data_IF_704723418349
#
_entry.id   IF_704723418349
#
_cell.length_a   1.000
_cell.length_b   1.000
_cell.length_c   1.000
_cell.angle_alpha   90.00
_cell.angle_beta   90.00
_cell.angle_gamma   90.00
#
_symmetry.space_group_name_H-M   'P 1'
#
loop_
_entity.id
_entity.type
_entity.pdbx_description
1 polymer ?
#
# COMPACT_ATOMS: atom_id res chain seq x y z
N UNK A 1 2.22 11.65 -1.21
CA UNK A 1 2.72 11.43 -2.62
C UNK A 1 2.76 12.06 -3.77
N UNK A 2 3.33 12.39 -4.38
CA UNK A 2 2.75 13.44 -5.67
C UNK A 2 3.45 12.69 -6.96
N UNK A 3 2.74 12.89 -8.30
CA UNK A 3 2.90 11.75 -9.27
C UNK A 3 2.69 12.96 -10.60
N UNK A 4 3.24 12.43 -11.61
CA UNK A 4 3.53 13.67 -13.06
C UNK A 4 2.28 12.66 -14.01
N UNK A 5 1.62 13.58 -14.60
CA UNK A 5 0.84 12.93 -15.11
C UNK A 5 1.28 12.78 -16.93
N UNK A 6 1.23 11.47 -16.90
CA UNK A 6 1.26 10.74 -18.51
C UNK A 6 0.46 10.10 -19.30
N UNK A 7 0.74 10.15 -21.13
CA UNK A 7 0.25 9.23 -21.28
C UNK A 7 0.69 8.08 -21.26
N UNK A 8 -0.38 6.89 -21.60
CA UNK A 8 0.41 5.83 -21.79
C UNK A 8 0.33 4.98 -23.23
N UNK A 9 0.29 3.72 -23.63
CA UNK A 9 -0.27 3.45 -24.47
C UNK A 9 -1.73 2.99 -24.84
N UNK A 10 -2.78 3.08 -23.83
CA UNK A 10 -4.19 3.14 -23.85
C UNK A 10 -4.32 1.67 -23.40
N UNK A 11 -3.40 0.70 -23.19
CA UNK A 11 -3.77 -0.58 -22.57
C UNK A 11 -4.84 -0.99 -21.59
N UNK A 12 -4.60 -0.22 -20.85
CA UNK A 12 -5.33 -0.22 -19.65
C UNK A 12 -6.99 -0.37 -19.46
N UNK A 13 -7.44 0.59 -20.64
CA UNK A 13 -9.04 0.90 -21.35
C UNK A 13 -9.56 -0.53 -21.95
N UNK A 14 -7.81 -1.80 -22.22
CA UNK A 14 -8.85 -3.40 -22.69
C UNK A 14 -9.21 -3.88 -21.52
N UNK A 15 -8.21 -3.67 -20.33
CA UNK A 15 -8.17 -4.83 -19.53
C UNK A 15 -8.88 -4.53 -18.21
N UNK A 16 -9.33 -3.28 -18.32
CA UNK A 16 -10.61 -2.85 -17.26
C UNK A 16 -11.85 -3.08 -17.97
N UNK A 17 -12.09 -3.13 -19.05
CA UNK A 17 -12.84 -3.35 -19.89
C UNK A 17 -13.45 -5.03 -19.70
N UNK A 18 -12.39 -5.47 -19.34
CA UNK A 18 -12.45 -7.14 -19.09
C UNK A 18 -13.50 -7.87 -18.22
N UNK A 19 -14.78 -8.37 -18.23
CA UNK A 19 -15.60 -8.55 -17.31
C UNK A 19 -14.73 -9.05 -15.88
N UNK A 20 -14.39 -10.24 -16.55
CA UNK A 20 -13.00 -10.81 -14.57
C UNK A 20 -12.55 -9.64 -14.07
N UNK A 21 -11.97 -8.63 -14.47
CA UNK A 21 -11.48 -8.37 -14.14
C UNK A 21 -12.34 -6.37 -13.39
N UNK A 22 -13.52 -6.49 -14.07
CA UNK A 22 -14.18 -5.38 -13.78
C UNK A 22 -15.18 -5.99 -13.02
N UNK A 23 -15.66 -7.22 -12.30
CA UNK A 23 -16.35 -7.93 -11.84
C UNK A 23 -15.78 -8.07 -10.23
N UNK A 24 -14.71 -7.90 -10.02
CA UNK A 24 -13.60 -8.32 -9.10
C UNK A 24 -13.64 -6.40 -8.41
N UNK A 25 -13.42 -5.55 -8.94
CA UNK A 25 -13.16 -4.35 -8.69
C UNK A 25 -14.59 -4.04 -8.13
N UNK A 26 -15.51 -3.81 -8.71
CA UNK A 26 -17.10 -3.71 -7.80
C UNK A 26 -17.35 -5.08 -7.32
N UNK A 27 -17.26 -5.83 -6.92
CA UNK A 27 -17.30 -7.03 -5.85
C UNK A 27 -16.09 -7.03 -4.67
N UNK A 28 -15.19 -6.29 -5.17
CA UNK A 28 -14.09 -6.31 -3.41
C UNK A 28 -14.44 -4.84 -3.05
N UNK A 29 -14.66 -3.49 -4.05
CA UNK A 29 -14.72 -2.46 -3.70
C UNK A 29 -15.41 -1.65 -3.88
N UNK A 30 -16.79 -2.35 -4.36
CA UNK A 30 -17.94 -1.52 -4.73
C UNK A 30 -17.83 -0.21 -5.49
N UNK A 31 -16.83 -0.07 -6.61
CA UNK A 31 -15.83 0.56 -7.35
C UNK A 31 -16.35 -0.21 -8.59
N UNK A 32 -17.32 0.53 -9.88
CA UNK A 32 -16.81 0.01 -11.22
C UNK A 32 -16.18 1.05 -12.39
N UNK A 33 -15.54 0.57 -12.39
CA UNK A 33 -14.09 1.14 -13.40
C UNK A 33 -14.51 1.67 -14.78
N UNK A 34 -13.58 3.00 -14.67
CA UNK A 34 -13.72 3.44 -15.78
C UNK A 34 -13.13 2.67 -16.90
N UNK A 35 -13.59 2.37 -18.34
CA UNK A 35 -12.70 1.91 -18.84
C UNK A 35 -11.15 2.48 -19.75
N UNK A 36 -10.79 2.59 -18.94
CA UNK A 36 -9.03 3.74 -18.75
C UNK A 36 -8.49 3.97 -17.71
N UNK A 37 -6.93 4.17 -18.00
CA UNK A 37 -6.34 4.42 -16.40
C UNK A 37 -5.72 5.85 -16.68
N UNK A 38 -5.60 6.12 -15.38
CA UNK A 38 -4.87 7.50 -15.55
C UNK A 38 -3.17 6.97 -15.49
N UNK A 39 -2.52 7.19 -16.22
CA UNK A 39 -0.68 7.13 -15.86
C UNK A 39 -0.27 8.38 -15.27
N UNK A 40 0.38 7.80 -14.28
CA UNK A 40 1.22 8.89 -13.40
C UNK A 40 2.69 8.16 -13.36
N UNK A 41 3.63 9.19 -13.76
CA UNK A 41 4.99 8.92 -13.38
C UNK A 41 5.32 9.13 -11.83
N UNK A 42 6.10 8.76 -11.36
CA UNK A 42 5.95 8.68 -10.11
C UNK A 42 7.95 8.47 -9.51
N UNK A 43 8.45 8.79 -8.56
CA UNK A 43 9.83 9.05 -8.04
C UNK A 43 10.55 7.45 -7.98
N UNK A 44 11.68 7.33 -8.81
CA UNK A 44 12.59 5.92 -8.83
C UNK A 44 11.82 5.24 -7.71
N UNK A 45 12.27 3.84 -7.79
CA UNK A 45 12.21 3.03 -6.51
C UNK A 45 10.15 3.52 -5.74
N UNK A 46 9.69 4.25 -6.05
CA UNK A 46 8.40 3.95 -5.51
C UNK A 46 7.55 2.70 -5.47
N UNK A 47 7.49 2.47 -7.18
CA UNK A 47 7.03 1.07 -7.41
C UNK A 47 7.44 -0.08 -6.63
N UNK A 48 8.90 0.13 -6.79
CA UNK A 48 9.19 -0.95 -5.78
C UNK A 48 8.97 -1.12 -5.10
N UNK A 49 8.59 -0.13 -3.69
CA UNK A 49 8.82 -0.03 -2.29
C UNK A 49 7.29 -0.47 -2.14
N UNK A 50 6.48 0.09 -3.05
CA UNK A 50 4.82 -0.54 -3.23
C UNK A 50 4.75 -1.64 -3.57
N UNK A 51 5.29 -2.38 -4.52
CA UNK A 51 5.19 -4.05 -4.36
C UNK A 51 5.72 -5.10 -3.13
N UNK A 52 7.32 -3.82 -2.82
CA UNK A 52 7.84 -4.74 -1.64
C UNK A 52 6.89 -4.70 -0.29
N UNK A 53 5.73 -3.42 -0.18
CA UNK A 53 4.84 -3.83 0.67
C UNK A 53 3.51 -4.42 0.47
N UNK A 54 3.72 -4.89 -0.42
CA UNK A 54 2.08 -5.46 -1.04
C UNK A 54 1.32 -4.57 -0.66
N UNK A 55 -0.08 -5.36 -1.23
CA UNK A 55 -1.36 -4.69 -1.05
C UNK A 55 -2.35 -5.66 -1.19
N UNK A 56 -3.53 -5.46 -1.96
CA UNK A 56 -4.79 -6.12 -2.50
C UNK A 56 -4.55 -6.34 -3.76
N UNK A 57 -4.98 -7.61 -3.82
CA UNK A 57 -4.70 -8.45 -4.91
C UNK A 57 -6.07 -8.66 -6.10
N UNK A 58 -6.33 -7.91 -7.11
CA UNK A 58 -7.29 -8.08 -8.04
C UNK A 58 -6.85 -9.69 -8.79
N UNK A 59 -6.99 -11.01 -8.96
CA UNK A 59 -6.82 -12.04 -9.31
C UNK A 59 -6.65 -12.24 -11.16
N UNK A 60 -5.52 -12.52 -11.45
CA UNK A 60 -5.19 -12.89 -12.69
C UNK A 60 -6.34 -14.21 -13.40
N UNK A 61 -6.08 -14.36 -14.46
CA UNK A 61 -7.07 -15.43 -15.11
C UNK A 61 -6.77 -15.81 -16.79
N UNK A 62 -7.42 -16.97 -17.29
CA UNK A 62 -6.81 -17.34 -18.54
C UNK A 62 -8.26 -16.89 -19.14
N UNK A 63 -8.20 -16.74 -20.55
CA UNK A 63 -9.08 -16.67 -21.59
C UNK A 63 -8.66 -16.74 -22.81
N UNK A 64 -9.05 -17.55 -23.35
CA UNK A 64 -8.72 -18.13 -24.98
C UNK A 64 -7.92 -18.59 -25.15
N UNK A 65 -7.06 -19.23 -24.43
CA UNK A 65 -5.43 -19.63 -24.21
C UNK A 65 -4.50 -18.60 -23.46
N UNK A 66 -5.11 -17.73 -23.24
CA UNK A 66 -4.15 -16.29 -22.93
C UNK A 66 -4.59 -16.22 -21.56
N UNK A 67 -3.21 -16.14 -20.93
CA UNK A 67 -3.14 -15.77 -19.73
C UNK A 67 -2.92 -14.54 -19.18
N UNK A 68 -3.83 -13.91 -18.12
CA UNK A 68 -3.84 -12.35 -17.94
C UNK A 68 -3.31 -12.64 -16.26
N UNK A 69 -2.23 -11.38 -15.56
CA UNK A 69 -1.62 -11.58 -14.29
C UNK A 69 -2.30 -11.15 -13.37
N UNK A 70 -1.92 -11.02 -12.34
CA UNK A 70 -2.43 -10.36 -11.17
C UNK A 70 -2.35 -9.18 -11.20
N UNK A 71 -3.05 -8.11 -10.48
CA UNK A 71 -2.95 -6.77 -10.19
C UNK A 71 -3.18 -6.75 -8.60
N UNK A 72 -2.06 -5.79 -8.30
CA UNK A 72 -1.76 -4.92 -7.00
C UNK A 72 -2.59 -4.19 -6.82
N UNK A 73 -3.35 -3.37 -5.85
CA UNK A 73 -3.99 -2.47 -5.62
C UNK A 73 -3.72 -1.91 -4.48
N UNK A 74 -3.53 -0.74 -4.40
CA UNK A 74 -3.41 -0.08 -3.15
C UNK A 74 -4.62 1.31 -2.86
N UNK A 75 -5.59 1.46 -2.38
CA UNK A 75 -6.73 2.38 -2.32
C UNK A 75 -6.13 3.71 -2.14
N UNK A 76 -6.33 4.95 -2.84
CA UNK A 76 -5.96 5.96 -2.93
C UNK A 76 -7.11 7.25 -2.79
N UNK A 77 -6.61 8.75 -2.50
CA UNK A 77 -7.71 9.30 -3.28
C UNK A 77 -7.31 10.49 -3.88
N UNK A 78 -7.73 11.23 -4.90
CA UNK A 78 -7.01 12.13 -5.35
C UNK A 78 -8.46 12.94 -5.89
N UNK A 79 -8.44 14.36 -6.04
CA UNK A 79 -9.11 15.29 -6.10
C UNK A 79 -10.62 15.06 -4.85
N UNK A 80 -10.49 14.13 -3.95
CA UNK A 80 -11.38 13.63 -2.86
C UNK A 80 -12.44 12.70 -3.77
N UNK A 81 -11.68 12.08 -4.48
CA UNK A 81 -12.41 10.80 -5.23
C UNK A 81 -12.08 9.77 -4.93
N UNK A 82 -12.78 8.45 -4.07
CA UNK A 82 -12.18 7.27 -3.67
C UNK A 82 -11.66 6.74 -5.20
N UNK A 83 -10.28 6.16 -4.94
CA UNK A 83 -9.34 6.01 -6.43
C UNK A 83 -9.01 4.48 -6.17
N UNK A 84 -8.16 3.66 -6.94
CA UNK A 84 -6.90 2.68 -6.75
C UNK A 84 -5.93 3.19 -7.75
N UNK A 85 -4.69 2.72 -6.75
CA UNK A 85 -3.42 2.75 -7.66
C UNK A 85 -3.20 1.26 -7.93
N UNK A 86 -2.93 1.11 -9.14
CA UNK A 86 -2.58 -0.19 -9.62
C UNK A 86 -1.44 -0.52 -9.75
N UNK A 87 -1.10 -1.55 -10.09
CA UNK A 87 0.60 -1.97 -10.27
C UNK A 87 0.02 -3.51 -11.15
N UNK A 88 -0.06 -4.11 -12.42
CA UNK A 88 0.08 -5.37 -12.54
C UNK A 88 1.24 -6.02 -12.65
N UNK A 89 1.01 -6.89 -12.41
CA UNK A 89 2.25 -8.21 -12.54
C UNK A 89 3.16 -8.31 -13.41
N UNK A 90 2.71 -8.01 -15.08
CA UNK A 90 3.51 -8.36 -15.87
C UNK A 90 3.56 -6.96 -16.70
N UNK A 91 3.39 -5.91 -15.91
CA UNK A 91 3.97 -4.57 -16.64
C UNK A 91 5.07 -4.50 -17.10
N UNK A 92 5.48 -3.89 -18.26
CA UNK A 92 6.63 -3.40 -18.28
C UNK A 92 7.50 -2.22 -18.42
N UNK A 93 6.12 -1.15 -17.51
CA UNK A 93 6.51 0.15 -17.42
C UNK A 93 7.10 0.52 -16.03
N UNK A 94 8.00 0.85 -15.98
CA UNK A 94 9.10 0.65 -14.97
C UNK A 94 8.47 1.87 -13.70
N UNK A 95 8.67 3.00 -13.54
CA UNK A 95 8.38 3.89 -12.51
C UNK A 95 7.18 5.33 -12.58
N UNK A 96 6.18 3.97 -13.58
CA UNK A 96 4.84 4.53 -13.72
C UNK A 96 3.52 3.68 -12.83
N UNK A 97 2.86 4.40 -12.22
CA UNK A 97 1.60 3.65 -11.62
C UNK A 97 0.23 4.03 -12.65
N UNK A 98 -0.93 3.19 -12.58
CA UNK A 98 -1.98 3.44 -12.83
C UNK A 98 -2.88 3.76 -12.10
N UNK A 99 -3.77 4.71 -11.93
CA UNK A 99 -5.31 5.47 -11.55
C UNK A 99 -6.71 4.91 -12.07
N UNK A 100 -7.05 3.69 -11.33
CA UNK A 100 -8.58 3.34 -11.58
C UNK A 100 -9.31 3.80 -10.64
N UNK A 101 -10.43 4.86 -11.15
CA UNK A 101 -11.57 5.35 -10.79
C UNK A 101 -12.88 5.18 -11.94
N UNK A 102 -14.11 5.56 -11.12
CA UNK A 102 -15.14 5.37 -11.53
C UNK A 102 -15.65 6.38 -12.54
N UNK A 103 -14.61 7.56 -12.84
CA UNK A 103 -14.85 8.18 -13.40
C UNK A 103 -13.62 8.34 -14.48
N UNK A 104 -13.58 9.72 -16.13
CA UNK A 104 -12.00 9.69 -16.61
C UNK A 104 -12.15 10.72 -15.75
N UNK A 105 -10.66 10.96 -14.99
CA UNK A 105 -10.29 12.09 -14.28
C UNK A 105 -9.74 13.06 -14.84
N UNK A 106 -9.20 12.83 -15.90
CA UNK A 106 -8.66 13.39 -17.01
C UNK A 106 -9.63 14.73 -17.33
N UNK A 107 -11.23 14.44 -17.54
CA UNK A 107 -12.13 15.26 -18.12
C UNK A 107 -13.31 15.90 -17.16
N UNK A 108 -12.83 15.14 -15.90
CA UNK A 108 -13.57 15.50 -14.95
C UNK A 108 -13.12 16.82 -14.47
N UNK A 109 -11.28 16.61 -13.99
CA UNK A 109 -10.42 17.54 -13.48
C UNK A 109 -10.06 18.47 -14.70
N UNK A 110 -10.37 18.44 -15.76
CA UNK A 110 -9.20 19.37 -16.97
C UNK A 110 -7.91 19.21 -16.67
N UNK A 111 -7.56 17.85 -16.49
CA UNK A 111 -5.95 17.11 -16.20
C UNK A 111 -5.23 16.97 -17.65
N UNK A 112 -4.01 17.69 -17.80
CA UNK A 112 -3.31 17.30 -18.97
C UNK A 112 -1.82 17.16 -18.81
N UNK A 113 -1.27 16.03 -19.60
CA UNK A 113 0.00 15.80 -19.67
C UNK A 113 0.86 16.72 -18.59
N UNK A 114 1.97 16.30 -18.03
CA UNK A 114 3.05 17.01 -17.25
C UNK A 114 2.32 17.76 -15.60
N UNK A 115 1.36 17.57 -15.82
CA UNK A 115 0.31 18.10 -14.61
C UNK A 115 1.19 17.33 -13.16
N UNK A 116 1.45 18.20 -11.91
CA UNK A 116 1.64 17.48 -10.82
C UNK A 116 0.46 17.00 -10.20
N UNK A 117 0.11 15.90 -9.77
CA UNK A 117 -0.93 15.50 -8.59
C UNK A 117 -0.81 15.06 -7.36
N UNK A 118 -0.93 15.73 -6.65
CA UNK A 118 -1.18 15.12 -5.08
C UNK A 118 -2.09 13.61 -4.55
N UNK A 119 -1.54 12.46 -4.42
CA UNK A 119 -1.83 11.48 -4.36
C UNK A 119 -1.97 11.28 -2.93
N UNK A 120 -3.29 10.87 -2.20
CA UNK A 120 -3.29 9.98 -0.78
C UNK A 120 -3.27 9.33 -0.56
N UNK A 121 -2.66 8.31 0.12
CA UNK A 121 -2.68 6.82 0.18
C UNK A 121 -3.54 6.64 1.16
N UNK A 122 -4.43 5.54 1.28
CA UNK A 122 -5.49 5.06 2.43
C UNK A 122 -5.12 4.11 2.86
N UNK A 123 -5.68 4.32 4.24
CA UNK A 123 -5.10 2.74 5.70
C UNK A 123 -6.19 1.41 4.49
N UNK A 124 -5.77 0.52 4.34
CA UNK A 124 -6.68 -0.43 4.08
C UNK A 124 -5.97 -1.79 5.33
N UNK A 125 -6.16 -2.94 4.70
CA UNK A 125 -6.66 -4.28 5.23
C UNK A 125 -5.26 -5.20 4.29
N UNK A 126 -4.53 -5.87 4.74
CA UNK A 126 -4.02 -6.64 3.60
C UNK A 126 -3.30 -8.04 4.66
N UNK A 127 -2.55 -9.16 4.35
CA UNK A 127 -2.10 -9.83 4.93
C UNK A 127 -0.25 -9.28 4.75
N UNK A 128 -0.25 -9.88 5.92
CA UNK A 128 1.49 -9.12 6.32
C UNK A 128 2.39 -10.27 5.64
N UNK A 129 3.44 -9.75 5.29
CA UNK A 129 4.85 -11.02 5.08
C UNK A 129 5.39 -11.69 5.64
N UNK A 130 5.50 -12.60 5.95
CA UNK A 130 6.30 -13.65 7.59
C UNK A 130 7.55 -13.00 7.46
N UNK A 131 8.34 -12.16 8.14
CA UNK A 131 9.74 -12.03 8.35
C UNK A 131 10.39 -12.49 9.67
N UNK A 132 11.32 -12.84 9.77
CA UNK A 132 12.52 -13.46 10.79
C UNK A 132 13.90 -12.62 10.53
N UNK A 133 13.61 -11.65 12.05
CA UNK A 133 14.50 -10.77 12.50
C UNK A 133 15.23 -10.22 13.47
N UNK A 134 16.17 -9.79 13.93
CA UNK A 134 16.56 -9.67 15.19
C UNK A 134 16.41 -8.52 15.79
N UNK A 135 16.07 -8.15 16.90
CA UNK A 135 15.45 -6.97 17.18
C UNK A 135 15.97 -7.09 18.67
N UNK A 136 16.06 -5.66 18.85
CA UNK A 136 17.02 -5.31 19.84
C UNK A 136 16.20 -4.26 21.12
N UNK A 137 15.92 -4.52 21.97
CA UNK A 137 14.69 -3.68 22.69
C UNK A 137 15.84 -2.00 23.01
N UNK A 138 15.28 -1.36 22.53
CA UNK A 138 15.94 -0.11 22.86
C UNK A 138 14.64 1.21 23.80
N UNK A 139 15.55 1.99 24.95
CA UNK A 139 14.22 3.14 25.34
C UNK A 139 15.09 4.57 24.46
N UNK A 140 14.19 4.79 24.01
CA UNK A 140 14.37 6.43 23.72
C UNK A 140 14.26 6.40 21.64
N UNK A 141 15.58 6.65 21.09
CA UNK A 141 15.37 6.57 19.69
C UNK A 141 16.04 5.65 19.17
N UNK A 142 15.81 5.40 17.86
CA UNK A 142 16.59 4.24 16.90
C UNK A 142 15.39 3.98 16.08
N UNK A 143 15.70 3.66 14.62
CA UNK A 143 14.95 3.29 13.64
C UNK A 143 16.02 1.91 13.44
N UNK A 144 15.19 0.83 12.48
CA UNK A 144 15.65 -0.39 11.89
C UNK A 144 14.91 -0.74 10.82
N UNK A 145 14.94 -1.51 10.27
CA UNK A 145 14.27 -1.84 9.13
C UNK A 145 12.48 -2.13 9.27
N UNK A 146 12.36 -2.58 10.82
CA UNK A 146 11.36 -2.71 11.15
C UNK A 146 11.54 -2.08 12.89
N UNK A 147 10.58 -1.22 13.22
CA UNK A 147 10.81 -1.08 14.33
C UNK A 147 9.09 -0.76 15.16
N UNK A 148 9.00 -1.61 16.00
CA UNK A 148 8.10 -1.79 16.98
C UNK A 148 7.80 -1.03 17.76
N UNK A 149 6.84 -0.15 18.36
CA UNK A 149 6.37 0.84 19.24
C UNK A 149 5.58 0.09 19.97
N UNK A 150 6.09 0.34 21.70
CA UNK A 150 5.03 -0.92 22.57
C UNK A 150 4.58 0.46 23.26
N UNK A 151 4.76 1.92 23.80
CA UNK A 151 3.96 2.94 23.99
C UNK A 151 3.57 3.60 22.96
N UNK A 152 2.33 3.86 23.01
CA UNK A 152 1.53 4.57 21.85
C UNK A 152 1.14 6.14 22.24
N UNK A 153 1.34 7.04 21.57
CA UNK A 153 1.67 6.87 20.48
C UNK A 153 3.42 7.12 20.03
N UNK A 154 4.19 7.76 21.35
CA UNK A 154 5.75 7.70 21.19
C UNK A 154 6.32 7.60 22.77
N UNK A 155 5.88 6.26 23.05
CA UNK A 155 6.62 5.49 23.99
C UNK A 155 8.08 5.36 23.47
N UNK A 156 9.10 5.36 24.47
CA UNK A 156 10.44 5.51 24.74
C UNK A 156 10.85 4.14 24.49
N UNK A 157 10.04 3.09 24.76
CA UNK A 157 10.12 1.27 24.57
C UNK A 157 9.65 1.13 23.24
N UNK A 158 11.06 0.64 22.53
CA UNK A 158 10.89 0.06 21.04
C UNK A 158 11.90 -1.40 20.76
N UNK A 159 11.72 -1.63 19.61
CA UNK A 159 12.39 -2.75 19.08
C UNK A 159 12.79 -2.20 18.02
N UNK A 160 14.15 -2.55 17.97
CA UNK A 160 14.83 -1.96 16.39
C UNK A 160 15.07 -3.16 15.64
N UNK A 161 14.68 -3.50 14.60
CA UNK A 161 14.44 -4.96 14.07
C UNK A 161 15.60 -4.67 12.74
N UNK A 162 16.80 -5.68 12.56
CA UNK A 162 17.15 -5.52 11.45
C UNK A 162 17.76 -7.49 10.92
N UNK A 163 17.52 -7.00 9.53
CA UNK A 163 18.23 -8.49 9.11
C UNK A 163 19.71 -8.87 9.75
N UNK A 164 20.43 -8.47 10.21
CA UNK A 164 22.10 -9.03 10.61
C UNK A 164 21.68 -8.12 11.75
N UNK A 165 21.49 -9.07 12.81
CA UNK A 165 21.78 -8.43 14.25
C UNK A 165 22.73 -9.19 15.56
N UNK A 166 22.72 -10.41 14.67
CA UNK A 166 22.99 -11.36 15.63
C UNK A 166 24.45 -11.19 16.74
N UNK A 167 24.68 -10.37 16.79
CA UNK A 167 25.75 -9.98 17.70
C UNK A 167 25.73 -8.40 18.64
N UNK A 168 24.58 -8.04 18.18
CA UNK A 168 24.21 -6.79 19.65
C UNK A 168 23.82 -7.42 21.07
N UNK A 169 24.19 -6.55 21.74
CA UNK A 169 23.95 -7.32 23.18
C UNK A 169 22.42 -7.02 23.60
N UNK A 170 22.09 -7.99 24.44
CA UNK A 170 20.31 -7.78 24.44
C UNK A 170 19.38 -8.17 23.24
N UNK A 171 20.19 -8.29 22.12
CA UNK A 171 19.03 -9.01 21.04
C UNK A 171 18.52 -10.36 20.93
N UNK A 172 17.31 -10.40 20.29
CA UNK A 172 16.67 -11.65 20.41
C UNK A 172 16.32 -11.97 18.83
N UNK A 173 15.50 -12.95 19.15
CA UNK A 173 15.14 -13.37 17.59
C UNK A 173 13.75 -12.96 17.42
N UNK A 174 13.05 -12.25 16.73
CA UNK A 174 11.20 -11.73 16.46
C UNK A 174 11.00 -12.40 15.06
N UNK A 175 9.65 -13.25 15.60
CA UNK A 175 9.25 -13.12 14.32
C UNK A 175 8.22 -12.85 14.07
N UNK A 176 7.79 -12.10 13.03
CA UNK A 176 6.69 -11.47 12.69
C UNK A 176 5.86 -12.70 11.22
N UNK A 177 4.66 -12.99 12.05
CA UNK A 177 3.95 -14.21 11.10
C UNK A 177 3.54 -13.62 10.21
N UNK A 178 3.13 -14.12 9.13
CA UNK A 178 2.02 -13.98 8.51
C UNK A 178 0.40 -13.65 8.68
N UNK A 179 -0.22 -12.67 9.32
CA UNK A 179 -1.41 -12.06 9.73
C UNK A 179 -1.99 -10.91 8.52
N UNK A 180 -3.61 -10.79 8.95
CA UNK A 180 -3.98 -9.89 8.67
C UNK A 180 -3.40 -8.66 9.31
N UNK A 181 -3.58 -7.53 8.54
CA UNK A 181 -3.17 -6.22 9.54
C UNK A 181 -3.98 -4.93 8.87
N UNK A 182 -3.74 -3.78 9.53
CA UNK A 182 -4.06 -2.54 8.82
C UNK A 182 -3.24 -2.00 8.51
N UNK A 183 -2.88 -1.08 7.82
CA UNK A 183 -1.71 -0.52 6.97
C UNK A 183 -2.23 0.56 6.35
N UNK A 184 -0.94 1.55 6.52
CA UNK A 184 -0.73 2.94 5.44
C UNK A 184 0.78 3.01 5.49
N UNK A 185 0.55 3.38 3.75
CA UNK A 185 1.96 3.53 3.01
C UNK A 185 1.90 5.49 3.23
N UNK A 186 3.36 5.65 3.31
CA UNK A 186 3.34 7.31 3.32
C UNK A 186 4.98 7.66 2.98
N UNK A 187 4.86 8.81 2.36
CA UNK A 187 6.77 9.59 2.39
C UNK A 187 6.88 10.51 2.52
N UNK A 188 6.15 10.84 3.33
CA UNK A 188 6.10 12.25 4.54
C UNK A 188 5.31 12.02 5.93
N UNK A 189 5.19 12.55 6.72
CA UNK A 189 4.22 13.01 7.79
C UNK A 189 3.99 11.80 9.03
N UNK A 190 4.77 10.67 9.37
CA UNK A 190 4.96 9.98 9.86
C UNK A 190 3.67 9.77 11.01
N UNK A 191 3.63 10.97 11.74
CA UNK A 191 2.58 10.92 12.93
C UNK A 191 0.89 11.38 12.41
N UNK A 192 0.54 12.14 11.64
CA UNK A 192 -0.89 11.92 10.96
C UNK A 192 -0.65 10.55 10.08
N UNK A 193 0.19 10.14 9.45
CA UNK A 193 -0.08 8.67 8.95
C UNK A 193 -0.81 7.76 9.97
N UNK A 194 -0.13 7.39 10.83
CA UNK A 194 -0.36 6.82 12.34
C UNK A 194 -1.90 7.45 12.93
N UNK A 195 -2.16 8.51 12.83
CA UNK A 195 -3.19 9.18 13.12
C UNK A 195 -4.43 8.12 12.63
N UNK A 196 -4.49 8.42 11.10
CA UNK A 196 -5.33 8.46 9.91
C UNK A 196 -5.62 7.07 10.19
N UNK A 197 -4.12 5.63 10.06
CA UNK A 197 -4.35 4.47 10.45
C UNK A 197 -5.17 4.14 11.79
N UNK A 198 -4.95 4.72 12.95
CA UNK A 198 -5.14 4.43 13.69
C UNK A 198 -7.42 4.55 14.37
N UNK A 199 -7.49 5.86 13.70
CA UNK A 199 -9.29 6.16 13.41
C UNK A 199 -9.62 4.89 12.12
N UNK A 200 -9.01 4.60 10.78
CA UNK A 200 -9.24 3.71 10.41
C UNK A 200 -9.85 2.02 10.76
N UNK A 201 -8.61 2.02 12.30
CA UNK A 201 -8.84 0.54 12.93
C UNK A 201 -9.98 0.52 13.73
N UNK A 202 -10.07 1.44 14.57
CA UNK A 202 -11.27 1.39 15.74
C UNK A 202 -12.37 1.92 14.82
N UNK A 203 -12.88 2.06 13.37
CA UNK A 203 -14.12 2.19 12.50
C UNK A 203 -13.82 0.93 12.35
N UNK A 204 -13.24 0.33 11.37
CA UNK A 204 -12.92 -0.63 10.43
C UNK A 204 -12.84 -2.31 11.36
N UNK A 205 -12.13 -1.94 12.74
CA UNK A 205 -11.80 -3.64 13.08
C UNK A 205 -12.43 -3.79 14.37
N UNK A 206 -12.47 -5.21 14.53
CA UNK A 206 -13.20 -5.19 16.19
C UNK A 206 -11.89 -5.18 17.23
N UNK A 207 -10.88 -4.81 17.21
CA UNK A 207 -9.20 -4.08 17.85
C UNK A 207 -7.91 -4.23 17.59
N UNK A 208 -7.52 -3.58 18.04
CA UNK A 208 -6.23 -3.82 18.19
C UNK A 208 -5.20 -5.27 18.66
N UNK A 209 -4.89 -6.36 17.93
CA UNK A 209 -3.96 -7.21 18.25
C UNK A 209 -2.40 -7.39 18.64
N UNK A 210 -1.61 -5.90 17.76
CA UNK A 210 -0.13 -6.12 18.33
C UNK A 210 -0.16 -4.35 18.64
N UNK A 211 1.00 -4.23 19.00
CA UNK A 211 1.50 -2.66 18.63
C UNK A 211 1.62 -1.90 17.69
N UNK A 212 1.85 -1.18 16.94
CA UNK A 212 2.15 -0.80 15.73
C UNK A 212 3.57 -0.86 15.44
N UNK A 213 3.60 -1.27 14.15
CA UNK A 213 5.20 -1.06 14.06
C UNK A 213 5.11 -0.38 12.57
N UNK A 214 6.70 0.31 12.21
CA UNK A 214 6.78 1.06 11.40
C UNK A 214 8.00 0.16 10.50
N UNK A 215 7.80 0.17 9.06
CA UNK A 215 8.43 -0.76 8.24
C UNK A 215 8.80 0.42 7.03
N UNK A 216 10.31 0.52 7.14
CA UNK A 216 10.73 1.74 6.15
C UNK A 216 11.48 0.57 5.17
N UNK A 217 11.07 1.17 3.91
CA UNK A 217 11.53 0.91 2.70
C UNK A 217 12.65 1.48 2.46
N UNK A 218 13.19 1.78 0.74
CA UNK A 218 14.11 3.21 0.29
C UNK A 218 13.61 4.61 0.16
N UNK A 219 12.18 4.92 -0.18
CA UNK A 219 11.80 5.99 -0.30
C UNK A 219 10.06 6.28 0.42
N UNK A 220 9.70 5.32 0.76
CA UNK A 220 8.37 5.22 1.70
C UNK A 220 8.14 4.39 2.84
N UNK A 221 7.78 4.36 4.19
CA UNK A 221 7.21 4.04 4.93
C UNK A 221 6.31 3.45 5.15
N UNK A 222 6.21 2.64 5.89
CA UNK A 222 4.51 2.37 6.22
C UNK A 222 4.17 1.53 7.57
N UNK A 223 3.38 1.95 8.06
CA UNK A 223 2.74 1.77 9.25
C UNK A 223 1.87 0.13 9.25
N UNK A 224 2.14 -0.60 10.37
CA UNK A 224 0.89 -1.83 10.13
C UNK A 224 0.57 -2.44 11.57
N UNK A 225 -0.51 -2.61 12.06
CA UNK A 225 -0.95 -3.04 13.09
C UNK A 225 -1.73 -4.26 12.61
N UNK A 226 -1.45 -5.72 13.49
CA UNK A 226 -2.16 -6.78 13.36
C UNK A 226 -3.82 -6.53 13.62
N UNK A 227 -4.46 -7.13 13.50
CA UNK A 227 -5.77 -6.59 13.78
C UNK A 227 -6.61 -7.84 13.48
N UNK A 228 -8.09 -7.93 14.00
CA UNK A 228 -9.26 -8.92 13.55
C UNK A 228 -9.94 -8.53 12.98
N UNK A 229 -10.32 -8.32 11.80
CA UNK A 229 -11.39 -7.15 11.04
C UNK A 229 -12.79 -7.91 11.76
N UNK A 230 -13.66 -7.22 11.13
CA UNK A 230 -15.06 -7.40 11.56
C UNK A 230 -15.37 -8.36 10.53
N UNK A 231 -15.78 -9.71 10.29
CA UNK A 231 -16.15 -10.36 9.54
C UNK A 231 -17.65 -9.65 8.44
N UNK A 232 -17.65 -9.27 7.41
CA UNK A 232 -18.56 -9.13 6.70
C UNK A 232 -19.23 -10.63 6.19
#
# INVERSE_FOLDING_TARGET
MKGIVASGTGEGKKFLSMPEYREQFIKKYGLEPYPGTLNLEVGKNIVSDIRKAGGDIIHGFTKDGREYGNVLCIPVNIFEENCFLILPEKSIHGDMVEIVAEENLRKKYHIHDGAVLDIAILPMIKNSIKRKMWAVPTNGNGRGEITVFYDLPYGKRRDVCLKEGKNVEGGYRKTFPEREVACILFDAEERKALETLLHFVEENCHGKMSPPRLIAYSLLNEWQIEVKTKEN
#
